data_IF_557636821969
#
_entry.id   IF_557636821969
#
_cell.length_a   1.000
_cell.length_b   1.000
_cell.length_c   1.000
_cell.angle_alpha   90.00
_cell.angle_beta   90.00
_cell.angle_gamma   90.00
#
_symmetry.space_group_name_H-M   'P 1'
#
loop_
_entity.id
_entity.type
_entity.pdbx_description
1 polymer ?
#
# COMPACT_ATOMS: atom_id res chain seq x y z
N UNK A 1 16.24 4.28 19.02
CA UNK A 1 15.80 2.32 18.52
C UNK A 1 15.52 2.87 17.22
N UNK A 2 16.67 2.08 16.56
CA UNK A 2 17.06 1.79 15.05
C UNK A 2 18.13 0.87 14.94
N UNK A 3 18.39 0.20 15.84
CA UNK A 3 19.35 -1.15 15.17
C UNK A 3 18.68 -2.33 15.47
N UNK A 4 17.70 -2.48 14.46
CA UNK A 4 17.50 -4.04 13.76
C UNK A 4 17.25 -4.28 12.24
N UNK A 5 18.06 -3.12 11.56
CA UNK A 5 17.97 -3.47 10.13
C UNK A 5 18.83 -4.23 9.58
N UNK A 6 19.22 -5.74 10.46
CA UNK A 6 19.84 -6.45 9.87
C UNK A 6 18.96 -8.27 9.64
N UNK A 7 17.98 -8.01 9.02
CA UNK A 7 17.22 -9.02 8.66
C UNK A 7 16.76 -9.15 7.46
N UNK A 8 17.39 -8.37 6.60
CA UNK A 8 17.54 -8.37 4.94
C UNK A 8 18.37 -8.99 4.35
N UNK A 9 17.84 -10.53 3.72
CA UNK A 9 18.80 -11.27 3.21
C UNK A 9 19.03 -10.51 1.56
N UNK A 10 18.93 -9.89 1.32
CA UNK A 10 18.55 -9.04 -0.34
C UNK A 10 19.95 -8.52 -0.18
N UNK A 11 20.62 -9.37 -1.44
CA UNK A 11 22.49 -9.22 -1.77
C UNK A 11 22.19 -7.71 -2.87
N UNK A 12 20.97 -7.92 -3.64
CA UNK A 12 21.13 -6.67 -4.94
C UNK A 12 20.05 -5.78 -4.59
N UNK A 13 20.64 -4.73 -3.51
CA UNK A 13 19.25 -3.84 -3.34
C UNK A 13 18.78 -2.49 -4.13
N UNK A 14 20.34 -2.92 -5.60
CA UNK A 14 20.02 -1.48 -6.11
C UNK A 14 18.95 -2.07 -7.18
N UNK A 15 18.81 -3.27 -7.68
CA UNK A 15 17.76 -3.87 -8.72
C UNK A 15 16.51 -4.11 -7.68
N UNK A 16 16.52 -4.47 -6.35
CA UNK A 16 15.27 -3.98 -5.24
C UNK A 16 14.78 -2.18 -5.59
N UNK A 17 16.10 -1.30 -5.39
CA UNK A 17 15.58 -0.63 -5.28
C UNK A 17 14.97 0.09 -6.64
N UNK A 18 15.16 -0.27 -7.62
CA UNK A 18 14.83 0.27 -9.10
C UNK A 18 13.57 -0.49 -9.52
N UNK A 19 13.08 -1.69 -9.01
CA UNK A 19 12.42 -2.43 -9.29
C UNK A 19 10.69 -2.09 -8.26
N UNK A 20 11.34 -1.65 -6.90
CA UNK A 20 10.30 -1.14 -6.16
C UNK A 20 9.78 0.42 -6.36
N UNK A 21 10.93 1.34 -6.95
CA UNK A 21 10.77 2.25 -7.72
C UNK A 21 9.28 2.05 -8.71
N UNK A 22 10.13 1.27 -9.78
CA UNK A 22 8.67 0.86 -10.72
C UNK A 22 7.19 0.43 -10.33
N UNK A 23 7.16 -0.70 -9.12
CA UNK A 23 5.89 0.00 -8.77
C UNK A 23 5.50 0.79 -7.95
N UNK A 24 5.98 1.64 -7.16
CA UNK A 24 5.73 2.87 -6.36
C UNK A 24 5.11 3.84 -7.78
N UNK A 25 5.73 4.04 -8.98
CA UNK A 25 5.52 5.23 -10.06
C UNK A 25 4.35 4.60 -10.58
N UNK A 26 4.09 2.90 -10.92
CA UNK A 26 3.07 2.73 -11.24
C UNK A 26 1.76 2.71 -10.15
N UNK A 27 1.92 2.71 -9.37
CA UNK A 27 0.87 3.16 -8.20
C UNK A 27 0.51 4.58 -8.28
N UNK A 28 1.54 5.22 -8.16
CA UNK A 28 1.05 6.82 -8.22
C UNK A 28 0.54 7.87 -9.07
N UNK A 29 1.19 6.72 -10.61
CA UNK A 29 0.66 7.06 -11.94
C UNK A 29 -0.34 6.72 -12.43
N UNK A 30 -0.53 5.57 -12.04
CA UNK A 30 -2.03 4.55 -12.35
C UNK A 30 -2.86 5.04 -11.13
N UNK A 31 -2.94 5.67 -10.41
CA UNK A 31 -3.78 5.71 -9.40
C UNK A 31 -5.03 6.92 -9.88
N UNK A 32 -5.24 7.00 -11.39
CA UNK A 32 -7.02 7.34 -11.60
C UNK A 32 -7.54 6.54 -10.74
N UNK A 33 -8.04 6.97 -10.02
CA UNK A 33 -9.09 5.79 -8.70
C UNK A 33 -10.24 4.92 -9.51
N UNK A 34 -10.51 5.06 -10.70
CA UNK A 34 -11.62 4.33 -11.17
C UNK A 34 -11.11 3.23 -11.76
N UNK A 35 -9.72 2.95 -12.05
CA UNK A 35 -9.24 1.53 -13.00
C UNK A 35 -8.40 0.76 -12.23
N UNK A 36 -8.13 0.83 -11.02
CA UNK A 36 -6.58 0.22 -10.31
C UNK A 36 -7.14 -0.91 -9.93
N UNK A 37 -6.77 -2.05 -10.34
CA UNK A 37 -6.88 -3.26 -9.55
C UNK A 37 -5.41 -3.60 -8.54
N UNK A 38 -6.25 -3.55 -7.35
CA UNK A 38 -4.97 -3.28 -6.54
C UNK A 38 -4.37 -4.41 -6.01
N UNK A 39 -5.31 -6.04 -6.06
CA UNK A 39 -4.28 -7.17 -6.12
C UNK A 39 -3.57 -7.46 -7.17
N UNK A 40 -3.59 -7.22 -8.33
CA UNK A 40 -1.74 -7.11 -9.25
C UNK A 40 -1.08 -6.76 -8.76
N UNK A 41 -1.23 -5.22 -7.83
CA UNK A 41 -0.31 -3.75 -7.52
C UNK A 41 0.42 -5.17 -6.41
N UNK A 42 -0.15 -5.30 -5.33
CA UNK A 42 -0.12 -6.12 -4.28
C UNK A 42 0.50 -7.38 -4.79
N UNK A 43 0.16 -8.33 -5.25
CA UNK A 43 0.79 -9.68 -6.06
C UNK A 43 2.42 -9.21 -6.43
N UNK A 44 2.47 -7.80 -7.31
CA UNK A 44 3.91 -7.67 -7.69
C UNK A 44 4.25 -7.43 -6.64
N UNK A 45 4.06 -7.07 -5.67
CA UNK A 45 4.72 -5.99 -4.42
C UNK A 45 5.33 -7.60 -3.91
N UNK A 46 4.60 -8.11 -3.51
CA UNK A 46 5.23 -9.63 -3.19
C UNK A 46 5.99 -10.36 -3.81
N UNK A 47 5.96 -10.25 -5.14
CA UNK A 47 7.13 -10.79 -5.90
C UNK A 47 8.30 -10.44 -5.69
N UNK A 48 8.75 -9.16 -5.83
CA UNK A 48 9.62 -8.08 -5.37
C UNK A 48 10.50 -8.55 -3.82
N UNK A 49 9.64 -8.65 -3.20
CA UNK A 49 10.01 -8.82 -1.99
C UNK A 49 10.39 -10.57 -1.55
N UNK A 50 9.67 -10.74 -2.21
CA UNK A 50 10.64 -12.42 -2.29
C UNK A 50 11.49 -12.78 -2.67
N UNK A 51 11.39 -12.13 -4.16
CA UNK A 51 12.79 -11.84 -5.42
C UNK A 51 14.13 -11.58 -4.56
N UNK A 52 14.35 -10.57 -3.64
CA UNK A 52 15.02 -9.73 -3.41
C UNK A 52 15.12 -10.21 -1.70
N UNK A 53 14.54 -11.46 -1.62
CA UNK A 53 14.41 -11.65 0.15
C UNK A 53 14.40 -10.74 0.90
N UNK A 54 13.65 -9.94 1.00
CA UNK A 54 12.74 -8.74 1.80
C UNK A 54 12.08 -9.21 2.60
N UNK A 55 12.20 -9.50 4.25
CA UNK A 55 11.66 -9.42 5.03
C UNK A 55 10.53 -8.92 5.01
N UNK A 56 8.64 -9.09 5.26
CA UNK A 56 8.04 -8.48 5.53
C UNK A 56 7.55 -8.80 6.88
N UNK A 57 6.78 -8.01 7.55
CA UNK A 57 6.09 -7.97 8.80
C UNK A 57 5.14 -9.00 8.59
N UNK A 58 4.78 -10.32 9.35
CA UNK A 58 3.38 -11.45 9.35
C UNK A 58 2.05 -10.07 9.38
N UNK A 59 2.10 -8.97 10.10
CA UNK A 59 0.92 -8.09 10.38
C UNK A 59 0.49 -8.08 9.43
N UNK A 60 1.82 -7.08 8.14
CA UNK A 60 1.27 -6.35 7.18
C UNK A 60 1.11 -7.42 5.70
N UNK A 61 1.51 -8.98 5.74
CA UNK A 61 1.55 -9.58 4.89
C UNK A 61 0.07 -9.79 5.22
N UNK A 62 -0.53 -10.21 6.59
CA UNK A 62 -1.94 -10.76 6.91
C UNK A 62 -2.53 -9.75 5.82
N UNK A 63 -2.45 -8.55 6.37
CA UNK A 63 -3.50 -7.36 5.33
C UNK A 63 -3.27 -7.29 4.14
N UNK A 64 -2.17 -7.56 3.49
CA UNK A 64 -1.93 -7.65 2.09
C UNK A 64 -3.06 -9.40 1.40
N UNK A 65 -2.63 -9.86 2.25
CA UNK A 65 -3.88 -11.17 1.51
C UNK A 65 -5.01 -11.03 1.66
N UNK A 66 -5.09 -10.40 2.85
CA UNK A 66 -6.69 -10.01 3.03
C UNK A 66 -7.44 -8.95 2.05
N UNK A 67 -7.01 -7.81 1.66
CA UNK A 67 -7.32 -6.93 0.45
C UNK A 67 -7.14 -7.79 -0.61
N UNK A 68 -5.98 -8.98 -0.96
CA UNK A 68 -5.85 -9.34 -2.21
C UNK A 68 -7.14 -10.58 -2.57
N UNK A 69 -7.86 -10.91 -1.23
CA UNK A 69 -8.96 -11.90 -1.21
C UNK A 69 -9.98 -11.30 -1.34
N UNK A 70 -10.44 -10.10 -0.59
CA UNK A 70 -11.49 -8.99 -0.71
C UNK A 70 -11.47 -8.32 -1.93
N UNK A 71 -10.62 -8.38 -3.18
CA UNK A 71 -10.40 -7.61 -4.31
C UNK A 71 -10.97 -9.44 -5.33
N UNK A 72 -10.40 -9.86 -5.15
CA UNK A 72 -10.63 -11.54 -6.10
C UNK A 72 -12.11 -11.97 -5.56
N UNK A 73 -12.15 -11.79 -4.40
CA UNK A 73 -13.95 -12.45 -4.58
C UNK A 73 -15.11 -11.25 -4.83
N UNK A 74 -14.73 -9.80 -4.19
CA UNK A 74 -15.60 -8.56 -5.03
C UNK A 74 -15.41 -8.52 -6.20
N UNK A 75 -14.31 -8.56 -7.35
CA UNK A 75 -14.35 -8.85 -8.78
C UNK A 75 -15.34 -10.27 -9.07
N UNK A 76 -15.10 -11.26 -8.74
CA UNK A 76 -15.86 -12.50 -8.80
C UNK A 76 -17.69 -12.38 -9.17
N UNK A 77 -17.91 -11.44 -7.91
CA UNK A 77 -19.39 -10.78 -8.13
C UNK A 77 -19.74 -9.98 -9.04
N UNK A 78 -18.73 -8.58 -8.86
CA UNK A 78 -18.96 -7.41 -9.41
C UNK A 78 -17.53 -7.19 -10.53
N UNK A 79 -17.16 -7.84 -11.62
CA UNK A 79 -16.89 -7.14 -12.34
C UNK A 79 -16.11 -6.05 -12.64
N UNK A 80 -16.93 -4.70 -12.38
CA UNK A 80 -16.45 -3.27 -12.37
C UNK A 80 -15.96 -2.71 -11.06
N UNK A 81 -15.96 -3.62 -10.37
CA UNK A 81 -15.81 -3.10 -8.52
C UNK A 81 -14.25 -2.19 -8.65
N UNK A 82 -14.50 -0.90 -8.87
CA UNK A 82 -13.00 -0.05 -7.68
C UNK A 82 -13.09 -0.10 -6.07
N UNK A 83 -12.30 -0.90 -5.91
CA UNK A 83 -12.36 -0.87 -4.25
C UNK A 83 -11.80 0.36 -3.58
N UNK A 84 -10.70 1.44 -4.68
CA UNK A 84 -10.04 2.30 -4.02
C UNK A 84 -11.15 3.62 -4.36
N UNK A 85 -12.40 3.46 -5.39
CA UNK A 85 -13.45 4.42 -5.39
C UNK A 85 -14.40 4.19 -4.34
N UNK A 86 -14.49 3.15 -3.90
CA UNK A 86 -15.38 2.40 -2.60
C UNK A 86 -14.79 3.24 -1.32
N UNK A 87 -13.45 2.74 -1.27
CA UNK A 87 -12.21 3.32 0.08
C UNK A 87 -12.23 4.63 -0.06
N UNK A 88 -13.20 5.63 -1.07
CA UNK A 88 -12.51 6.98 -1.12
C UNK A 88 -13.17 7.86 0.15
N UNK A 89 -14.41 7.76 0.37
CA UNK A 89 -15.09 8.44 1.94
C UNK A 89 -14.42 8.12 2.58
N UNK A 90 -13.82 7.13 2.64
CA UNK A 90 -13.13 6.31 4.32
C UNK A 90 -11.68 6.33 4.42
N UNK A 91 -11.05 6.91 3.15
CA UNK A 91 -9.85 7.69 3.03
C UNK A 91 -9.38 9.31 2.97
N UNK A 92 -10.40 10.05 2.75
CA UNK A 92 -10.91 11.22 2.96
C UNK A 92 -11.46 11.55 4.53
N UNK A 93 -12.33 11.27 4.80
CA UNK A 93 -12.25 11.73 5.83
C UNK A 93 -11.88 11.11 7.26
N UNK A 94 -10.45 10.68 6.77
CA UNK A 94 -9.45 10.35 8.12
C UNK A 94 -8.57 11.21 7.48
N UNK A 95 -8.10 11.51 6.06
CA UNK A 95 -7.31 12.65 6.15
C UNK A 95 -7.44 14.18 6.42
N UNK A 96 -9.37 14.71 6.04
CA UNK A 96 -9.70 16.00 6.35
C UNK A 96 -9.83 15.31 7.89
N UNK A 97 -9.88 14.53 8.55
CA UNK A 97 -10.13 14.69 10.14
C UNK A 97 -8.39 15.36 10.84
N UNK A 98 -7.50 14.28 10.47
CA UNK A 98 -6.08 14.65 10.64
C UNK A 98 -5.59 15.87 10.58
N UNK A 99 -5.71 16.04 9.31
CA UNK A 99 -5.62 18.01 9.18
C UNK A 99 -6.56 18.87 9.51
N UNK A 100 -7.69 18.60 10.51
CA UNK A 100 -8.17 19.36 10.98
C UNK A 100 -7.76 19.37 13.28
N UNK A 101 -7.47 18.32 13.10
CA UNK A 101 -6.78 17.92 14.54
C UNK A 101 -5.27 18.41 14.39
N UNK A 102 -4.24 18.76 13.60
CA UNK A 102 -3.52 19.08 13.05
C UNK A 102 -3.25 21.11 13.37
N UNK A 103 -4.66 21.76 12.93
CA UNK A 103 -4.93 22.94 12.82
C UNK A 103 -5.82 23.76 14.15
N UNK A 104 -6.20 22.46 15.12
CA UNK A 104 -6.53 22.72 16.03
C UNK A 104 -5.79 22.47 17.22
N UNK A 105 -4.49 21.66 17.22
CA UNK A 105 -3.12 21.52 17.63
C UNK A 105 -2.38 23.15 18.18
N UNK A 106 -2.39 23.83 16.97
CA UNK A 106 -1.53 24.55 16.26
C UNK A 106 -2.53 25.97 17.03
N UNK A 107 -3.20 26.38 17.49
CA UNK A 107 -4.35 27.41 17.85
C UNK A 107 -4.24 27.00 19.39
N UNK A 108 -3.47 26.17 19.98
CA UNK A 108 -3.50 25.96 21.69
C UNK A 108 -2.07 25.93 22.07
N UNK A 109 -1.03 25.74 21.36
CA UNK A 109 0.43 26.43 21.71
C UNK A 109 0.38 28.15 21.50
N UNK A 110 -0.69 28.86 21.21
CA UNK A 110 -0.19 30.24 21.23
C UNK A 110 -1.40 30.89 21.96
#
# INVERSE_FOLDING_TARGET
MLSNASTNACTDVDSYRKEMKALVTTATEQLNLSTVKVGPLLSNLCKVLIKHKVKLESNFASVMLAVMVVEGLGRSLDPQLDILAAATPFLLRKAAKDSLKTLMNKEKDK
#
